data_IF_685575729214
#
_entry.id   IF_685575729214
#
_cell.length_a   1.000
_cell.length_b   1.000
_cell.length_c   1.000
_cell.angle_alpha   90.00
_cell.angle_beta   90.00
_cell.angle_gamma   90.00
#
_symmetry.space_group_name_H-M   'P 1'
#
loop_
_entity.id
_entity.type
_entity.pdbx_description
1 polymer ?
#
# COMPACT_ATOMS: atom_id res chain seq x y z
N UNK A 1 11.65 6.84 -10.72
CA UNK A 1 10.66 6.02 -10.42
C UNK A 1 11.07 4.93 -9.38
N UNK A 2 10.74 5.17 -8.22
CA UNK A 2 10.32 4.15 -6.65
C UNK A 2 9.19 4.40 -6.05
N UNK A 3 7.77 4.34 -6.78
CA UNK A 3 6.60 4.75 -6.42
C UNK A 3 6.03 3.08 -6.20
N UNK A 4 5.18 3.13 -4.97
CA UNK A 4 4.61 1.79 -4.49
C UNK A 4 2.98 2.17 -4.45
N UNK A 5 2.16 1.44 -4.78
CA UNK A 5 0.62 0.94 -4.27
C UNK A 5 0.81 1.07 -2.81
N UNK A 6 -0.23 1.85 -2.14
CA UNK A 6 0.42 1.99 -0.51
C UNK A 6 -1.09 2.48 -0.17
N UNK A 7 -1.69 1.83 0.87
CA UNK A 7 -2.56 1.81 1.88
C UNK A 7 -2.31 3.00 3.12
N UNK A 8 -3.43 4.24 2.24
CA UNK A 8 -3.20 5.49 3.72
C UNK A 8 -3.11 5.30 4.94
N UNK A 9 -2.11 6.02 5.84
CA UNK A 9 -2.14 5.68 7.19
C UNK A 9 -1.65 4.39 7.79
N UNK A 10 -1.07 3.28 6.85
CA UNK A 10 -0.53 2.46 7.28
C UNK A 10 -1.75 1.25 7.68
N UNK A 11 -2.88 1.82 7.36
CA UNK A 11 -4.24 1.14 7.84
C UNK A 11 -4.50 -0.41 6.52
N UNK A 12 -4.97 -1.14 7.89
CA UNK A 12 -5.86 -2.36 6.48
C UNK A 12 -7.12 -2.31 6.85
N UNK A 13 -7.80 -1.57 7.40
CA UNK A 13 -9.15 -1.31 6.90
C UNK A 13 -9.90 -1.37 6.17
N UNK A 14 -11.11 -1.95 5.84
CA UNK A 14 -12.13 -1.73 4.65
C UNK A 14 -11.98 -0.72 4.16
N UNK A 15 -12.03 -0.30 3.19
CA UNK A 15 -12.03 1.23 2.20
C UNK A 15 -10.87 2.13 2.58
N UNK A 16 -9.86 1.57 2.94
CA UNK A 16 -8.70 2.31 3.33
C UNK A 16 -8.25 3.26 1.67
N UNK A 17 -8.63 4.28 1.60
CA UNK A 17 -7.86 4.56 -0.11
C UNK A 17 -6.33 4.77 -0.08
N UNK A 18 -5.77 3.75 -1.18
CA UNK A 18 -5.13 3.64 -2.15
C UNK A 18 -4.75 4.94 -2.26
N UNK A 19 -3.27 4.83 -2.80
CA UNK A 19 -2.38 5.94 -3.39
C UNK A 19 -1.46 5.46 -3.92
N UNK A 20 -0.41 6.09 -5.12
CA UNK A 20 0.96 5.82 -5.15
C UNK A 20 2.02 6.80 -4.61
N UNK A 21 2.67 6.34 -3.84
CA UNK A 21 3.67 6.46 -2.90
C UNK A 21 4.93 6.52 -2.84
N UNK A 22 6.10 7.20 -2.35
CA UNK A 22 7.16 6.71 -2.27
C UNK A 22 7.96 5.08 -1.41
N UNK A 23 8.15 4.38 -2.24
CA UNK A 23 8.24 3.61 -1.54
C UNK A 23 9.27 3.20 -0.62
N UNK A 24 8.52 2.71 0.57
CA UNK A 24 9.46 2.57 2.08
C UNK A 24 9.76 1.45 2.65
N UNK A 25 9.47 0.32 2.01
CA UNK A 25 9.11 -1.21 2.11
C UNK A 25 8.15 -1.52 3.72
N UNK A 26 7.62 -0.63 3.85
CA UNK A 26 6.54 -0.74 5.08
C UNK A 26 5.51 -1.98 4.23
N UNK A 27 4.64 -2.55 5.76
CA UNK A 27 3.76 -3.35 5.59
C UNK A 27 2.11 -3.66 4.82
N UNK A 28 2.26 -2.17 4.60
CA UNK A 28 1.34 -1.45 3.41
C UNK A 28 1.10 -0.66 2.36
N UNK A 29 2.18 -1.60 2.05
CA UNK A 29 3.39 -1.28 0.63
C UNK A 29 3.17 -2.60 -0.15
N UNK A 30 3.06 -3.86 0.60
CA UNK A 30 2.81 -5.45 0.34
C UNK A 30 1.96 -5.70 0.00
N UNK A 31 1.43 -6.91 -0.78
CA UNK A 31 0.27 -7.20 -1.76
C UNK A 31 0.14 -8.34 -1.86
N UNK A 32 -0.76 -9.28 -1.13
CA UNK A 32 -0.64 -10.62 -1.82
C UNK A 32 -1.96 -10.70 -2.83
N UNK A 33 -1.84 -11.35 -3.67
CA UNK A 33 -2.81 -11.34 -4.47
C UNK A 33 -3.18 -13.03 -4.48
N UNK A 34 -4.05 -13.18 -4.25
CA UNK A 34 -5.24 -14.73 -4.59
C UNK A 34 -5.85 -14.50 -6.07
N UNK A 35 -5.58 -15.82 -6.67
CA UNK A 35 -6.40 -15.90 -8.42
C UNK A 35 -7.89 -16.03 -7.70
#
# INVERSE_FOLDING_TARGET
ANKCLDATGNSSANGTRLQIWTCGGTANQKWTVTR
#
